data_IF_071650744869
#
_entry.id   IF_071650744869
#
_cell.length_a   1.000
_cell.length_b   1.000
_cell.length_c   1.000
_cell.angle_alpha   90.00
_cell.angle_beta   90.00
_cell.angle_gamma   90.00
#
_symmetry.space_group_name_H-M   'P 1'
#
loop_
_entity.id
_entity.type
_entity.pdbx_description
1 polymer ?
#
# COMPACT_ATOMS: atom_id res chain seq x y z
N UNK A 1 0.42 14.26 -12.11
CA UNK A 1 -0.11 13.62 -11.12
C UNK A 1 -1.17 14.89 -10.87
N UNK A 2 -2.44 13.85 -9.84
CA UNK A 2 -3.35 14.82 -9.67
C UNK A 2 -3.23 15.04 -8.67
N UNK A 3 -3.62 16.57 -8.18
CA UNK A 3 -3.17 17.23 -7.08
C UNK A 3 -4.36 16.96 -5.81
N UNK A 4 -4.02 16.25 -4.76
CA UNK A 4 -4.91 15.50 -4.11
C UNK A 4 -5.94 16.65 -2.97
N UNK A 5 -5.07 17.62 -2.94
CA UNK A 5 -4.87 18.48 -1.68
C UNK A 5 -6.68 19.19 -1.50
N UNK A 6 -7.15 18.89 -2.88
CA UNK A 6 -8.74 19.52 -3.45
C UNK A 6 -9.71 18.59 -2.26
N UNK A 7 -9.49 17.45 -1.93
CA UNK A 7 -10.51 16.56 -0.85
C UNK A 7 -9.70 16.47 0.61
N UNK A 8 -11.21 16.51 1.03
CA UNK A 8 -11.16 16.09 2.87
C UNK A 8 -9.76 15.27 2.77
N UNK A 9 -9.39 15.32 4.13
CA UNK A 9 -8.40 14.43 4.38
C UNK A 9 -9.26 12.79 5.05
N UNK A 10 -10.31 12.87 5.44
CA UNK A 10 -11.20 11.72 5.61
C UNK A 10 -11.35 10.72 4.51
N UNK A 11 -12.07 11.78 3.57
CA UNK A 11 -12.46 11.15 2.26
C UNK A 11 -10.38 10.46 2.20
N UNK A 12 -9.88 10.58 1.80
CA UNK A 12 -8.42 10.37 1.55
C UNK A 12 -8.16 8.99 1.98
N UNK A 13 -7.97 9.09 3.52
CA UNK A 13 -7.81 7.87 4.62
C UNK A 13 -9.38 6.99 4.26
N UNK A 14 -10.54 7.20 3.46
CA UNK A 14 -11.56 6.26 3.23
C UNK A 14 -11.15 5.19 2.23
N UNK A 15 -10.86 6.06 0.91
CA UNK A 15 -9.80 5.80 -0.56
C UNK A 15 -8.79 4.89 0.06
N UNK A 16 -7.78 5.18 1.10
CA UNK A 16 -6.73 4.52 1.02
C UNK A 16 -6.72 2.90 2.05
N UNK A 17 -8.12 3.27 2.41
CA UNK A 17 -8.61 2.11 3.52
C UNK A 17 -8.97 0.86 2.84
N UNK A 18 -10.17 1.65 1.76
CA UNK A 18 -10.25 1.07 0.32
C UNK A 18 -9.19 -0.02 -0.04
N UNK A 19 -8.03 0.89 -0.76
CA UNK A 19 -7.41 0.48 -1.82
C UNK A 19 -6.30 -0.56 -1.22
N UNK A 20 -5.89 -0.21 0.27
CA UNK A 20 -4.89 -1.20 1.35
C UNK A 20 -5.28 -2.56 1.95
N UNK A 21 -7.20 -2.53 1.95
CA UNK A 21 -7.65 -3.77 2.42
C UNK A 21 -8.47 -4.81 1.25
N UNK A 22 -8.09 -3.96 0.14
CA UNK A 22 -8.55 -5.07 -1.53
C UNK A 22 -7.62 -5.80 -1.27
N UNK A 23 -8.14 -7.65 -1.18
CA UNK A 23 -7.40 -8.66 -1.75
C UNK A 23 -6.98 -8.27 -3.70
N UNK A 24 -5.94 -8.54 -3.60
CA UNK A 24 -5.40 -8.57 -5.27
C UNK A 24 -4.71 -9.80 -5.98
N UNK A 25 -5.11 -9.62 -6.59
CA UNK A 25 -5.03 -11.29 -7.68
C UNK A 25 -3.77 -11.20 -7.95
N UNK A 26 -2.81 -10.33 -7.96
CA UNK A 26 -1.23 -10.19 -8.62
C UNK A 26 -0.27 -10.95 -6.81
N UNK A 27 -0.72 -10.61 -6.10
CA UNK A 27 -0.09 -11.18 -4.95
C UNK A 27 -1.15 -12.21 -4.13
N UNK A 28 -1.46 -13.29 -4.99
CA UNK A 28 -2.19 -14.58 -4.23
C UNK A 28 -3.83 -14.06 -3.59
N UNK A 29 -4.08 -12.87 -4.28
CA UNK A 29 -5.42 -12.55 -3.36
C UNK A 29 -5.24 -11.69 -1.99
N UNK A 30 -3.49 -12.02 -1.22
CA UNK A 30 -3.39 -11.10 -0.32
C UNK A 30 -3.21 -9.29 -0.75
N UNK A 31 -3.59 -8.82 0.84
CA UNK A 31 -4.02 -7.15 0.28
C UNK A 31 -2.66 -6.55 0.61
N UNK A 32 -2.48 -4.81 0.03
CA UNK A 32 -1.72 -4.58 -0.09
C UNK A 32 -0.92 -4.10 1.39
N UNK A 33 -1.93 -3.69 2.48
CA UNK A 33 -1.43 -3.97 3.47
C UNK A 33 -0.51 -5.33 4.38
N UNK A 34 -1.09 -5.99 4.19
CA UNK A 34 -0.58 -7.70 4.08
C UNK A 34 0.77 -7.78 3.83
N UNK A 35 0.82 -7.42 2.41
CA UNK A 35 2.48 -7.41 1.65
C UNK A 35 3.11 -6.39 2.33
N UNK A 36 2.84 -5.02 2.70
CA UNK A 36 3.57 -4.52 3.35
C UNK A 36 3.72 -4.77 4.59
N UNK A 37 3.11 -5.23 5.27
CA UNK A 37 3.73 -6.06 6.32
C UNK A 37 4.63 -7.64 6.70
N UNK A 38 4.23 -7.78 5.60
CA UNK A 38 5.19 -9.05 5.26
C UNK A 38 6.40 -8.17 5.03
N UNK A 39 6.83 -7.70 3.93
CA UNK A 39 7.99 -7.06 3.43
C UNK A 39 8.80 -6.39 4.90
N UNK A 40 7.95 -5.28 5.59
CA UNK A 40 8.61 -4.76 6.62
C UNK A 40 9.43 -5.99 7.88
N UNK A 41 8.34 -7.13 7.81
CA UNK A 41 8.94 -8.39 8.79
C UNK A 41 10.07 -8.49 8.58
N UNK A 42 10.09 -9.05 7.37
CA UNK A 42 11.41 -9.17 6.21
C UNK A 42 11.75 -8.87 5.29
N UNK A 43 12.68 -7.88 5.57
CA UNK A 43 12.83 -6.71 4.81
C UNK A 43 13.92 -8.13 3.44
N UNK A 44 13.67 -7.59 2.52
CA UNK A 44 14.42 -8.65 1.40
C UNK A 44 16.03 -7.63 1.22
N UNK A 45 17.20 -9.00 1.01
CA UNK A 45 18.46 -8.09 0.77
C UNK A 45 18.14 -7.25 -0.62
N UNK A 46 17.55 -6.05 -0.39
CA UNK A 46 17.81 -4.72 -1.55
C UNK A 46 19.26 -3.97 -1.77
N UNK A 47 19.53 -4.54 -3.11
CA UNK A 47 21.15 -3.69 -3.13
C UNK A 47 21.45 -2.20 -2.90
N UNK A 48 21.61 -2.28 -1.68
CA UNK A 48 22.33 -0.99 -1.90
C UNK A 48 22.98 -0.36 -3.24
N UNK A 49 22.34 0.29 -3.94
CA UNK A 49 22.94 1.21 -5.32
C UNK A 49 24.01 2.48 -4.09
N UNK A 50 25.34 1.99 -3.76
CA UNK A 50 26.03 3.25 -3.20
C UNK A 50 26.41 3.93 -4.31
#
# INVERSE_FOLDING_TARGET
GTDLSVYPADYLDYVALQLNTRPRKRHGFKTPAQILDEILSNPPTVASTA
#
